data_IF_064258596674
#
_entry.id   IF_064258596674
#
_cell.length_a   1.000
_cell.length_b   1.000
_cell.length_c   1.000
_cell.angle_alpha   90.00
_cell.angle_beta   90.00
_cell.angle_gamma   90.00
#
_symmetry.space_group_name_H-M   'P 1'
#
loop_
_entity.id
_entity.type
_entity.pdbx_description
1 polymer ?
#
# COMPACT_ATOMS: atom_id res chain seq x y z
N UNK A 1 40.11 17.70 -30.52
CA UNK A 1 38.93 17.44 -29.65
C UNK A 1 38.98 15.91 -29.76
N UNK A 2 38.53 15.52 -28.59
CA UNK A 2 37.53 14.30 -28.54
C UNK A 2 38.07 13.35 -27.33
N UNK A 3 39.27 12.71 -26.85
CA UNK A 3 39.71 11.90 -26.40
C UNK A 3 38.92 11.75 -24.95
N UNK A 4 38.73 13.11 -23.86
CA UNK A 4 38.44 12.84 -22.72
C UNK A 4 36.48 12.76 -22.95
N UNK A 5 36.08 13.18 -24.19
CA UNK A 5 34.53 12.68 -23.86
C UNK A 5 34.26 11.18 -24.13
N UNK A 6 35.39 10.43 -24.99
CA UNK A 6 35.06 9.07 -25.11
C UNK A 6 35.27 8.19 -23.58
N UNK A 7 36.02 8.69 -22.90
CA UNK A 7 36.54 8.08 -21.91
C UNK A 7 35.16 7.95 -20.79
N UNK A 8 34.74 9.12 -21.00
CA UNK A 8 33.46 9.68 -19.89
C UNK A 8 32.37 8.81 -20.23
N UNK A 9 32.28 8.43 -21.61
CA UNK A 9 30.68 7.96 -21.98
C UNK A 9 31.15 6.74 -21.97
N UNK A 10 31.84 5.73 -21.50
CA UNK A 10 31.79 4.62 -21.19
C UNK A 10 32.12 4.16 -19.24
N UNK A 11 32.52 5.47 -18.84
CA UNK A 11 31.95 5.25 -17.01
C UNK A 11 30.76 5.40 -17.28
N UNK A 12 29.99 6.51 -17.76
CA UNK A 12 28.38 6.55 -18.52
C UNK A 12 28.02 5.47 -18.49
N UNK A 13 28.16 4.67 -18.83
CA UNK A 13 27.13 3.38 -19.82
C UNK A 13 27.39 2.75 -18.41
N UNK A 14 28.20 2.43 -18.04
CA UNK A 14 28.51 1.35 -16.95
C UNK A 14 28.41 1.81 -15.44
N UNK A 15 27.61 2.79 -14.97
CA UNK A 15 26.56 3.54 -14.31
C UNK A 15 25.62 3.39 -14.56
N UNK A 16 24.87 3.97 -15.67
CA UNK A 16 23.64 3.38 -16.16
C UNK A 16 22.87 2.60 -15.34
N UNK A 17 23.45 1.37 -15.50
CA UNK A 17 22.51 -0.05 -15.19
C UNK A 17 22.12 0.21 -13.30
N UNK A 18 23.00 0.71 -13.04
CA UNK A 18 22.73 1.13 -11.33
C UNK A 18 22.01 2.06 -11.14
N UNK A 19 22.08 3.19 -12.14
CA UNK A 19 20.66 4.04 -11.87
C UNK A 19 19.64 3.35 -11.93
N UNK A 20 18.91 2.95 -13.25
CA UNK A 20 17.91 2.25 -13.18
C UNK A 20 17.47 1.46 -12.20
N UNK A 21 18.63 0.43 -11.99
CA UNK A 21 18.05 -0.41 -10.71
C UNK A 21 17.42 0.45 -9.86
N UNK A 22 18.33 1.39 -9.09
CA UNK A 22 17.69 2.19 -7.76
C UNK A 22 16.47 2.77 -7.93
N UNK A 23 16.06 3.87 -9.54
CA UNK A 23 14.51 4.19 -9.84
C UNK A 23 13.68 2.95 -9.80
N UNK A 24 14.03 1.58 -10.29
CA UNK A 24 12.86 1.02 -10.29
C UNK A 24 12.49 0.01 -8.46
N UNK A 25 13.86 -0.05 -7.96
CA UNK A 25 13.49 -0.33 -6.52
C UNK A 25 13.02 0.89 -5.57
N UNK A 26 13.04 2.00 -6.04
CA UNK A 26 12.27 3.09 -5.23
C UNK A 26 11.03 3.22 -5.84
N UNK A 27 10.87 3.18 -7.21
CA UNK A 27 9.32 3.18 -7.63
C UNK A 27 8.50 1.65 -7.10
N UNK A 28 9.51 0.82 -7.25
CA UNK A 28 8.83 -0.86 -6.37
C UNK A 28 8.34 -0.63 -4.74
N UNK A 29 9.60 -0.29 -4.40
CA UNK A 29 9.10 0.62 -2.75
C UNK A 29 8.15 1.36 -2.66
N UNK A 30 7.44 2.12 -3.06
CA UNK A 30 6.48 3.56 -3.26
C UNK A 30 5.13 2.73 -4.12
N UNK A 31 5.18 1.79 -5.00
CA UNK A 31 3.84 0.99 -4.94
C UNK A 31 3.98 -0.26 -4.28
N UNK A 32 4.63 -0.78 -3.36
CA UNK A 32 4.69 -1.36 -2.58
C UNK A 32 3.73 -0.44 -1.18
N UNK A 33 4.53 0.66 -1.08
CA UNK A 33 3.90 0.91 0.17
C UNK A 33 2.34 1.77 0.68
N UNK A 34 2.42 2.30 -0.98
CA UNK A 34 0.97 2.70 -1.33
C UNK A 34 -0.03 1.61 -1.02
N UNK A 35 -0.06 0.59 -2.45
CA UNK A 35 -1.08 -0.61 -3.05
C UNK A 35 -1.35 -1.22 -1.90
N UNK A 36 -0.56 -1.97 -0.97
CA UNK A 36 -0.37 -2.98 0.36
C UNK A 36 -1.55 -2.40 1.46
N UNK A 37 -0.80 -1.12 1.83
CA UNK A 37 -2.09 -0.33 2.77
C UNK A 37 -3.63 -0.04 2.23
N UNK A 38 -3.79 -0.17 1.14
CA UNK A 38 -5.41 0.76 0.33
C UNK A 38 -5.29 -0.57 0.52
N UNK A 39 -4.93 -2.08 0.03
CA UNK A 39 -5.85 -3.05 0.20
C UNK A 39 -6.06 -3.75 1.24
N UNK A 40 -5.16 -3.79 2.37
CA UNK A 40 -5.13 -4.44 3.46
C UNK A 40 -6.94 -3.31 3.79
N UNK A 41 -6.58 -1.66 3.94
CA UNK A 41 -7.91 -1.43 4.62
C UNK A 41 -9.00 -1.92 4.18
N UNK A 42 -9.13 -2.02 2.85
CA UNK A 42 -10.23 -2.35 2.01
C UNK A 42 -10.84 -3.63 2.60
N UNK A 43 -9.87 -4.53 2.70
CA UNK A 43 -9.82 -6.35 3.23
C UNK A 43 -10.73 -6.44 4.63
N UNK A 44 -10.09 -5.39 5.58
CA UNK A 44 -10.25 -5.47 7.01
C UNK A 44 -11.87 -4.73 7.09
N UNK A 45 -12.20 -3.56 6.37
CA UNK A 45 -13.29 -3.21 6.13
C UNK A 45 -14.57 -3.51 5.59
N UNK A 46 -14.16 -4.76 4.64
CA UNK A 46 -15.12 -5.84 4.02
C UNK A 46 -15.26 -6.56 5.25
N UNK A 47 -14.13 -7.19 5.69
CA UNK A 47 -14.58 -8.36 6.90
C UNK A 47 -15.34 -8.22 7.81
N UNK A 48 -15.19 -6.76 8.03
CA UNK A 48 -15.92 -6.08 9.35
C UNK A 48 -17.30 -5.38 9.23
N UNK A 49 -17.31 -4.75 7.99
CA UNK A 49 -18.69 -3.94 7.59
C UNK A 49 -19.46 -4.26 6.40
N UNK A 50 -18.78 -5.49 6.13
CA UNK A 50 -19.97 -6.04 4.58
C UNK A 50 -20.63 -7.38 5.48
N UNK A 51 -20.73 -7.66 6.63
CA UNK A 51 -21.23 -8.35 6.80
C UNK A 51 -22.23 -7.63 7.90
N UNK A 52 -22.21 -6.73 8.12
CA UNK A 52 -23.61 -5.73 8.74
C UNK A 52 -24.43 -5.28 7.66
N UNK A 53 -23.81 -5.37 6.17
CA UNK A 53 -24.93 -4.82 5.35
C UNK A 53 -26.20 -5.42 4.81
N UNK A 54 -26.24 -6.43 5.25
CA UNK A 54 -27.28 -7.55 5.18
C UNK A 54 -28.35 -7.31 6.37
N UNK A 55 -27.77 -7.12 7.59
CA UNK A 55 -28.87 -6.47 8.20
C UNK A 55 -29.21 -4.80 8.44
N UNK A 56 -28.75 -4.24 7.33
CA UNK A 56 -29.05 -2.73 7.07
C UNK A 56 -30.21 -2.55 5.90
N UNK A 57 -30.53 -3.85 5.34
CA UNK A 57 -31.92 -4.24 4.52
C UNK A 57 -33.08 -4.38 5.72
N UNK A 58 -32.91 -4.76 6.62
CA UNK A 58 -33.81 -4.88 8.08
C UNK A 58 -33.78 -3.53 9.23
N UNK A 59 -33.53 -2.57 8.63
CA UNK A 59 -33.64 -0.87 9.05
C UNK A 59 -33.32 -0.67 10.94
N UNK A 60 -32.05 -1.52 10.97
CA UNK A 60 -31.67 -0.78 12.51
C UNK A 60 -30.53 0.03 11.83
N UNK A 61 -31.03 0.75 12.72
CA UNK A 61 -29.13 2.01 13.11
C UNK A 61 -28.71 1.09 13.76
N UNK A 62 -27.36 0.60 13.51
CA UNK A 62 -26.26 0.09 14.34
C UNK A 62 -26.36 0.99 15.70
N UNK A 63 -26.33 0.36 17.03
CA UNK A 63 -26.07 1.05 18.02
C UNK A 63 -24.43 1.41 18.46
N UNK A 64 -24.44 2.63 19.04
CA UNK A 64 -23.20 3.34 19.02
C UNK A 64 -22.10 1.90 19.85
N UNK A 65 -22.65 0.88 20.63
CA UNK A 65 -21.82 0.09 21.22
C UNK A 65 -21.19 -0.99 19.72
N UNK A 66 -21.77 -0.96 18.64
CA UNK A 66 -21.82 -1.95 17.50
C UNK A 66 -21.13 -1.44 16.83
N UNK A 67 -20.71 0.03 16.53
CA UNK A 67 -19.69 0.92 15.91
C UNK A 67 -18.73 0.73 16.98
N UNK A 68 -18.36 0.62 18.14
CA UNK A 68 -17.36 0.46 18.92
C UNK A 68 -16.92 -0.75 18.39
N UNK A 69 -17.55 -1.20 18.40
CA UNK A 69 -16.93 -3.05 18.43
C UNK A 69 -16.56 -3.54 16.94
N UNK A 70 -16.99 -2.64 15.68
CA UNK A 70 -16.60 -2.72 14.58
C UNK A 70 -15.24 -2.20 14.61
N UNK A 71 -15.42 -0.93 14.89
CA UNK A 71 -13.89 -0.47 15.03
C UNK A 71 -12.67 -0.94 15.89
N UNK A 72 -13.03 -1.53 17.24
CA UNK A 72 -11.96 -2.11 17.63
C UNK A 72 -11.62 -3.76 16.61
N UNK A 73 -12.25 -4.43 16.14
CA UNK A 73 -12.04 -5.49 15.17
C UNK A 73 -11.23 -5.27 13.68
N UNK A 74 -11.70 -3.67 13.49
CA UNK A 74 -10.90 -3.04 12.10
C UNK A 74 -9.61 -2.90 12.84
N UNK A 75 -9.53 -2.48 13.66
CA UNK A 75 -8.40 -1.83 14.29
C UNK A 75 -7.18 -2.69 14.50
N UNK A 76 -7.75 -4.20 14.84
CA UNK A 76 -7.15 -5.31 15.23
C UNK A 76 -6.67 -6.08 14.08
N UNK A 77 -8.04 -5.92 12.93
CA UNK A 77 -7.64 -6.63 11.69
C UNK A 77 -6.21 -5.81 10.79
N UNK A 78 -6.03 -4.16 11.26
CA UNK A 78 -5.02 -3.68 10.55
C UNK A 78 -4.11 -3.56 10.97
N UNK A 79 -3.37 -3.93 12.38
CA UNK A 79 -2.80 -4.85 13.22
C UNK A 79 -1.93 -5.79 12.62
N UNK A 80 -2.96 -6.63 12.23
CA UNK A 80 -2.58 -8.03 12.34
C UNK A 80 -1.70 -8.07 10.56
N UNK A 81 -2.33 -7.27 9.63
CA UNK A 81 -1.77 -7.02 8.05
C UNK A 81 -0.50 -5.90 8.52
N UNK A 82 0.02 -5.32 9.82
CA UNK A 82 1.08 -4.82 10.19
C UNK A 82 0.82 -3.35 9.40
N UNK A 83 0.04 -2.67 9.70
CA UNK A 83 -0.44 -1.14 9.62
C UNK A 83 -0.87 -0.50 10.33
#
# INVERSE_FOLDING_TARGET
>A
MNFSKKKNMNIIKKQLPYLILAIVAVGFLFYWYEWRPSQAKKECYYKTYDNTLDISAFGQKASNDQEKENEARYKNCLKEKGI
#
